data_IF_468491142358
#
_entry.id   IF_468491142358
#
_cell.length_a   1.000
_cell.length_b   1.000
_cell.length_c   1.000
_cell.angle_alpha   90.00
_cell.angle_beta   90.00
_cell.angle_gamma   90.00
#
_symmetry.space_group_name_H-M   'P 1'
#
loop_
_entity.id
_entity.type
_entity.pdbx_description
1 polymer ?
#
# COMPACT_ATOMS: atom_id res chain seq x y z
N UNK A 1 -17.34 -9.63 -14.77
CA UNK A 1 -16.55 -8.97 -15.34
C UNK A 1 -15.18 -9.73 -15.91
N UNK A 2 -15.12 -9.67 -17.47
CA UNK A 2 -14.14 -10.44 -18.04
C UNK A 2 -13.29 -10.01 -18.18
N UNK A 3 -11.84 -10.47 -18.78
CA UNK A 3 -10.22 -9.70 -18.86
C UNK A 3 -10.48 -8.44 -19.82
N UNK A 4 -11.61 -9.27 -21.19
CA UNK A 4 -11.72 -8.41 -22.13
C UNK A 4 -12.50 -6.65 -21.85
N UNK A 5 -13.15 -7.08 -20.69
CA UNK A 5 -13.83 -5.80 -20.69
C UNK A 5 -12.92 -4.55 -19.63
N UNK A 6 -11.90 -5.60 -19.36
CA UNK A 6 -10.97 -4.33 -18.09
C UNK A 6 -10.05 -3.99 -18.69
N UNK A 7 -9.99 -4.32 -19.73
CA UNK A 7 -8.59 -3.88 -21.19
C UNK A 7 -9.49 -2.60 -21.97
N UNK A 8 -10.49 -3.27 -22.29
CA UNK A 8 -11.48 -2.01 -23.06
C UNK A 8 -11.54 -1.10 -22.22
N UNK A 9 -11.78 -0.91 -21.03
CA UNK A 9 -12.36 0.22 -19.85
C UNK A 9 -10.71 0.79 -19.47
N UNK A 10 -9.44 0.06 -20.06
CA UNK A 10 -7.95 0.49 -19.53
C UNK A 10 -8.05 0.50 -18.10
N UNK A 11 -8.52 -0.39 -17.60
CA UNK A 11 -8.02 -0.44 -16.05
C UNK A 11 -6.58 -0.39 -15.79
N UNK A 12 -6.21 -1.17 -16.24
CA UNK A 12 -4.61 -1.31 -15.64
C UNK A 12 -3.85 0.39 -15.82
N UNK A 13 -4.05 1.11 -16.81
CA UNK A 13 -3.46 2.74 -16.81
C UNK A 13 -4.20 3.52 -15.56
N UNK A 14 -5.28 3.31 -15.24
CA UNK A 14 -5.76 4.38 -13.96
C UNK A 14 -5.21 3.32 -12.87
N UNK A 15 -5.05 2.25 -12.89
CA UNK A 15 -4.23 1.54 -11.81
C UNK A 15 -3.21 1.79 -11.45
N UNK A 16 -2.47 2.38 -12.36
CA UNK A 16 -0.72 3.16 -12.52
C UNK A 16 -1.10 4.21 -12.25
N UNK A 17 -1.69 4.79 -12.47
CA UNK A 17 -2.16 6.24 -12.19
C UNK A 17 -2.20 6.33 -10.58
N UNK A 18 -3.12 5.62 -9.92
CA UNK A 18 -3.18 5.64 -8.61
C UNK A 18 -2.20 5.29 -7.76
N UNK A 19 -1.19 4.01 -8.47
CA UNK A 19 -0.02 3.65 -7.91
C UNK A 19 1.29 4.64 -7.88
N UNK A 20 0.90 5.59 -8.63
CA UNK A 20 2.07 6.82 -8.60
C UNK A 20 1.62 7.50 -7.76
N UNK A 21 0.36 7.62 -7.13
CA UNK A 21 -0.02 8.57 -6.34
C UNK A 21 0.40 7.94 -4.63
N UNK A 22 0.79 6.73 -4.68
CA UNK A 22 1.19 5.88 -3.55
C UNK A 22 2.44 6.26 -3.03
N UNK A 23 2.64 6.55 -1.52
CA UNK A 23 4.12 7.21 -1.07
C UNK A 23 5.45 5.12 -0.93
N UNK A 24 4.20 4.34 -0.83
CA UNK A 24 5.12 3.48 -0.27
C UNK A 24 4.85 2.27 -1.29
N UNK A 25 5.80 1.29 -1.43
CA UNK A 25 5.72 -0.02 -2.07
C UNK A 25 4.86 -0.83 -1.97
N UNK A 26 4.69 -1.31 -1.19
CA UNK A 26 3.78 -2.12 -0.64
C UNK A 26 2.21 -1.53 -1.22
N UNK A 27 2.11 -0.27 -0.89
CA UNK A 27 0.40 0.57 -1.45
C UNK A 27 0.53 0.77 -2.52
N UNK A 28 1.80 0.71 -3.74
CA UNK A 28 1.68 0.68 -5.01
C UNK A 28 1.28 -0.73 -5.85
N UNK A 29 1.78 -2.15 -4.76
CA UNK A 29 1.59 -2.78 -5.81
C UNK A 29 0.12 -3.52 -5.34
N UNK A 30 -0.36 -2.98 -3.99
CA UNK A 30 -1.93 -2.91 -3.81
C UNK A 30 -2.75 -2.44 -4.40
N UNK A 31 -2.09 -1.31 -5.17
CA UNK A 31 -3.18 -0.53 -6.44
C UNK A 31 -2.95 -1.57 -7.59
N UNK A 32 -1.78 -1.54 -7.60
CA UNK A 32 -2.16 -2.46 -9.42
C UNK A 32 -2.42 -3.58 -8.95
N UNK A 33 -3.20 -4.59 -8.41
CA UNK A 33 -3.28 -5.44 -7.61
C UNK A 33 -5.16 -5.51 -7.61
N UNK A 34 -5.26 -4.32 -7.67
CA UNK A 34 -6.82 -3.93 -7.59
C UNK A 34 -7.91 -5.00 -8.61
N UNK A 35 -8.74 -5.66 -7.93
CA UNK A 35 -9.73 -5.98 -9.21
C UNK A 35 -11.00 -5.83 -8.36
N UNK A 36 -11.86 -5.26 -9.43
CA UNK A 36 -13.34 -5.20 -9.01
C UNK A 36 -14.04 -6.02 -8.30
N UNK A 37 -14.92 -5.86 -7.77
CA UNK A 37 -15.65 -6.71 -6.47
C UNK A 37 -17.46 -6.82 -6.92
N UNK A 38 -17.75 -7.82 -7.43
CA UNK A 38 -19.50 -7.75 -7.42
C UNK A 38 -20.17 -8.11 -5.64
N UNK A 39 -19.44 -8.41 -4.72
CA UNK A 39 -19.54 -8.37 -3.78
C UNK A 39 -19.88 -6.62 -2.57
N UNK A 40 -21.48 -6.45 -2.77
CA UNK A 40 -22.08 -5.08 -2.12
C UNK A 40 -21.86 -4.83 -1.53
N UNK A 41 -21.51 -6.20 0.13
CA UNK A 41 -20.56 -5.93 1.39
C UNK A 41 -19.08 -5.20 1.13
N UNK A 42 -18.26 -6.02 0.30
CA UNK A 42 -16.77 -6.22 0.20
C UNK A 42 -16.80 -4.43 -0.52
N UNK A 43 -17.77 -3.88 -1.40
CA UNK A 43 -17.83 -2.77 -1.77
C UNK A 43 -17.69 -1.56 -1.35
N UNK A 44 -19.03 -1.80 -0.38
CA UNK A 44 -19.26 -0.75 0.71
C UNK A 44 -18.36 -0.40 1.98
N UNK A 45 -17.88 -1.45 1.99
CA UNK A 45 -16.71 -1.51 3.56
C UNK A 45 -15.43 -0.95 2.82
N UNK A 46 -15.25 -0.97 1.88
CA UNK A 46 -13.91 -0.37 0.83
C UNK A 46 -14.07 1.30 0.60
N UNK A 47 -15.37 1.52 0.13
CA UNK A 47 -15.86 3.14 -0.19
C UNK A 47 -15.92 3.79 1.07
N UNK A 48 -16.64 2.77 1.94
CA UNK A 48 -16.53 3.70 3.51
C UNK A 48 -15.05 4.14 4.18
N UNK A 49 -13.97 3.15 4.23
CA UNK A 49 -12.97 2.79 4.82
C UNK A 49 -11.90 4.05 3.92
N UNK A 50 -12.17 4.20 2.21
CA UNK A 50 -11.67 5.53 1.51
C UNK A 50 -12.35 6.93 2.24
N UNK A 51 -13.77 7.05 2.49
CA UNK A 51 -13.94 8.01 2.57
C UNK A 51 -13.93 8.48 4.28
N UNK A 52 -13.73 7.82 4.74
CA UNK A 52 -13.06 7.51 6.50
C UNK A 52 -11.10 8.08 6.66
N UNK A 53 -10.52 7.58 5.68
CA UNK A 53 -9.08 7.77 4.96
C UNK A 53 -9.20 9.26 4.33
N UNK A 54 -10.35 9.55 3.84
CA UNK A 54 -10.10 10.82 3.15
C UNK A 54 -10.05 12.34 4.15
N UNK A 55 -11.52 11.97 4.67
CA UNK A 55 -11.69 12.83 6.12
C UNK A 55 -10.11 12.96 6.70
N UNK A 56 -9.84 11.74 7.12
CA UNK A 56 -8.78 11.65 8.13
C UNK A 56 -7.30 13.15 7.39
N UNK A 57 -7.41 12.72 6.17
CA UNK A 57 -6.24 13.20 5.48
C UNK A 57 -6.65 15.22 5.12
N UNK A 58 -7.95 15.12 5.57
CA UNK A 58 -8.74 16.39 5.42
C UNK A 58 -8.23 17.24 6.89
N UNK A 59 -8.23 16.29 7.98
CA UNK A 59 -8.41 17.06 9.68
C UNK A 59 -6.71 17.04 9.66
N UNK A 60 -5.91 15.80 9.76
CA UNK A 60 -4.77 15.79 10.06
C UNK A 60 -3.59 15.93 8.85
N UNK A 61 -3.25 17.16 8.61
CA UNK A 61 -2.45 17.46 7.39
C UNK A 61 -0.95 17.00 7.84
N UNK A 62 -0.73 16.60 8.72
CA UNK A 62 0.64 16.19 8.71
C UNK A 62 0.67 14.68 8.88
N UNK A 63 -0.65 13.79 8.65
CA UNK A 63 -0.51 12.57 8.54
C UNK A 63 0.75 11.53 7.35
N UNK A 64 1.24 11.04 7.87
CA UNK A 64 2.47 10.81 6.93
C UNK A 64 2.98 8.66 7.72
N UNK A 65 2.69 8.76 6.84
CA UNK A 65 3.62 6.50 7.14
C UNK A 65 4.88 7.22 7.48
N UNK A 66 5.56 8.23 7.50
CA UNK A 66 7.10 8.67 8.13
C UNK A 66 8.17 7.91 8.00
N UNK A 67 9.21 7.70 7.84
CA UNK A 67 10.26 6.60 7.16
C UNK A 67 9.96 5.46 7.37
N UNK A 68 9.11 4.89 7.06
CA UNK A 68 8.87 3.56 6.69
C UNK A 68 9.13 2.84 5.36
N UNK A 69 10.21 2.01 5.23
CA UNK A 69 10.52 1.15 4.30
C UNK A 69 10.56 -0.18 4.20
N UNK A 70 10.26 -0.52 2.53
CA UNK A 70 9.45 -1.79 2.80
C UNK A 70 10.42 -3.04 3.50
N UNK A 71 10.60 -3.27 4.59
CA UNK A 71 11.06 -4.18 4.78
C UNK A 71 10.76 -5.73 5.08
N UNK A 72 9.61 -6.26 4.05
CA UNK A 72 9.08 -7.52 3.63
C UNK A 72 9.96 -8.88 3.31
N UNK A 73 11.35 -8.22 2.38
CA UNK A 73 12.20 -8.90 2.02
C UNK A 73 13.17 -9.14 2.96
N UNK A 74 13.72 -8.22 3.87
CA UNK A 74 14.84 -8.45 4.28
C UNK A 74 14.16 -9.09 5.98
N UNK A 75 12.95 -8.89 6.11
CA UNK A 75 12.19 -10.01 7.59
C UNK A 75 12.01 -11.14 7.01
N UNK A 76 11.84 -12.04 5.30
CA UNK A 76 11.78 -12.57 5.24
C UNK A 76 13.12 -13.62 4.83
N UNK A 77 14.52 -12.78 4.34
CA UNK A 77 15.79 -13.28 4.30
C UNK A 77 16.11 -13.54 5.75
N UNK A 78 16.14 -12.61 6.63
CA UNK A 78 16.39 -12.73 8.51
C UNK A 78 15.71 -13.90 9.13
N UNK A 79 14.67 -14.42 8.87
CA UNK A 79 13.68 -15.64 9.24
C UNK A 79 14.81 -16.82 8.20
N UNK A 80 15.10 -16.78 7.56
CA UNK A 80 16.14 -17.63 6.60
C UNK A 80 17.33 -17.48 7.01
N UNK A 81 17.75 -17.37 7.99
CA UNK A 81 18.90 -17.06 8.81
C UNK A 81 19.96 -15.91 8.01
N UNK A 82 19.18 -15.06 6.98
CA UNK A 82 20.68 -14.22 6.76
C UNK A 82 20.81 -13.46 7.60
N UNK A 83 22.14 -12.78 7.99
CA UNK A 83 22.69 -11.50 8.24
C UNK A 83 22.68 -10.38 7.53
N UNK A 84 21.13 -9.19 8.27
CA UNK A 84 21.46 -8.15 8.01
C UNK A 84 22.62 -7.04 8.00
N UNK A 85 23.03 -5.74 7.16
CA UNK A 85 23.51 -5.25 7.12
C UNK A 85 23.26 -4.18 8.00
N UNK A 86 24.25 -3.06 8.46
CA UNK A 86 23.81 -1.96 9.18
C UNK A 86 22.80 -1.13 8.71
N UNK A 87 22.76 -0.82 6.89
CA UNK A 87 21.72 -0.25 6.68
C UNK A 87 20.88 -0.52 6.63
N UNK A 88 20.27 -2.27 6.40
CA UNK A 88 18.82 -3.02 6.54
C UNK A 88 18.55 -3.17 7.44
N UNK A 89 19.64 -2.56 8.76
CA UNK A 89 19.31 -2.79 10.38
C UNK A 89 18.44 -1.20 10.54
N UNK A 90 19.22 -0.44 10.15
CA UNK A 90 18.60 0.91 9.90
C UNK A 90 17.00 1.23 9.14
N UNK A 91 16.84 0.51 8.14
CA UNK A 91 15.41 0.37 7.45
C UNK A 91 14.74 0.06 8.32
N UNK A 92 14.73 -1.30 8.85
CA UNK A 92 14.69 -2.24 10.23
C UNK A 92 13.93 -0.44 11.10
N UNK A 93 14.96 -0.69 11.60
CA UNK A 93 14.80 0.66 12.57
C UNK A 93 13.69 1.67 12.57
N UNK A 94 13.64 2.33 11.59
CA UNK A 94 12.81 3.00 10.68
C UNK A 94 11.37 3.21 11.01
N UNK A 95 11.36 1.83 10.17
CA UNK A 95 9.80 1.42 9.89
C UNK A 95 9.57 0.82 11.46
N UNK A 96 9.53 0.52 12.30
CA UNK A 96 9.58 0.12 13.71
C UNK A 96 9.27 1.69 14.30
N UNK A 97 10.05 2.65 13.98
CA UNK A 97 9.68 3.87 14.83
C UNK A 97 8.73 4.81 13.98
N UNK A 98 8.28 4.51 12.91
CA UNK A 98 6.98 4.71 11.75
C UNK A 98 5.48 4.58 12.35
N UNK A 99 5.92 2.82 12.79
CA UNK A 99 4.58 2.18 13.09
C UNK A 99 4.46 2.58 14.70
N UNK A 100 4.89 3.07 15.72
CA UNK A 100 4.52 3.97 16.59
C UNK A 100 3.72 4.88 16.54
N UNK A 101 4.17 5.70 15.76
CA UNK A 101 3.36 7.06 15.81
C UNK A 101 1.63 6.92 15.21
#
# INVERSE_FOLDING_TARGET
>A
MDAKDLQTLELSAVLEQLANRAAFSASKELARSLIPSDDIEQVSSRLAETTEARLLLSVKIDLTIGGAHDIRSLAEAASRGSVLDASELLDVKSTLIAART
#
